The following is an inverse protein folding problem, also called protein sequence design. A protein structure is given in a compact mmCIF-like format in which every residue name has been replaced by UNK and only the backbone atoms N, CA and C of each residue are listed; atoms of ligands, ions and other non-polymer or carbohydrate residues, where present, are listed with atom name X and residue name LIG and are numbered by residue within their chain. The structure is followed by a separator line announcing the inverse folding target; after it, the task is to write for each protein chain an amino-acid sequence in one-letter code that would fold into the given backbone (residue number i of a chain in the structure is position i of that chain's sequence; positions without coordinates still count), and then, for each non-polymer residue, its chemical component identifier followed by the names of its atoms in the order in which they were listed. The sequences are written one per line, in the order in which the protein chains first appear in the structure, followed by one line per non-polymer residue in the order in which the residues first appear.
data_IF_672778936751
#
_entry.id   IF_672778936751
#
_cell.length_a   1.000
_cell.length_b   1.000
_cell.length_c   1.000
_cell.angle_alpha   90.00
_cell.angle_beta   90.00
_cell.angle_gamma   90.00
#
_symmetry.space_group_name_H-M   'P 1'
#
loop_
_entity.id
_entity.type
_entity.pdbx_description
1 polymer ?
#
# COMPACT_ATOMS: atom_id res chain seq x y z
N UNK A 1 0.98 8.03 -13.95
CA UNK A 1 -0.63 8.78 -12.97
C UNK A 1 -0.22 7.90 -11.19
N UNK A 2 0.53 6.84 -11.53
CA UNK A 2 1.56 6.79 -10.00
C UNK A 2 3.04 6.42 -9.67
N UNK A 3 3.21 7.16 -9.44
CA UNK A 3 4.91 7.08 -9.41
C UNK A 3 5.30 7.01 -7.96
N UNK A 4 7.20 6.98 -7.36
CA UNK A 4 7.67 6.70 -6.31
C UNK A 4 6.83 6.02 -5.53
N UNK A 5 6.59 5.16 -5.10
CA UNK A 5 5.88 4.01 -4.18
C UNK A 5 7.03 3.50 -3.66
N UNK A 6 6.61 3.68 -2.60
CA UNK A 6 7.30 2.97 -1.18
C UNK A 6 6.63 2.65 -0.05
N UNK A 7 7.01 1.79 0.75
CA UNK A 7 6.74 1.72 2.52
C UNK A 7 7.78 2.25 3.48
N UNK A 8 7.73 3.15 4.38
CA UNK A 8 8.31 3.35 5.02
C UNK A 8 7.59 3.52 6.79
N UNK A 9 8.64 2.83 7.81
CA UNK A 9 10.35 1.98 7.50
C UNK A 9 9.68 0.71 6.43
N UNK A 10 10.78 0.55 5.55
CA UNK A 10 11.41 -0.75 5.60
C UNK A 10 12.73 -1.13 5.61
N UNK A 11 13.13 -1.90 6.14
CA UNK A 11 12.19 -3.02 6.64
C UNK A 11 11.05 -2.27 8.20
N UNK A 12 10.63 -2.95 8.40
CA UNK A 12 9.21 -2.55 9.52
C UNK A 12 9.25 -3.86 10.95
N UNK A 13 9.19 -3.18 12.12
CA UNK A 13 9.20 -4.90 13.13
C UNK A 13 7.63 -4.44 13.82
N UNK A 14 6.83 -3.22 13.72
CA UNK A 14 5.46 -2.77 14.22
C UNK A 14 4.11 -2.74 13.66
N UNK A 15 4.78 -1.11 12.52
CA UNK A 15 4.11 -0.55 11.53
C UNK A 15 5.38 -0.18 10.22
N UNK A 16 4.24 -0.07 9.54
CA UNK A 16 4.27 0.70 7.89
C UNK A 16 3.47 1.56 7.50
N UNK A 17 3.70 2.95 6.44
CA UNK A 17 3.14 3.62 5.93
C UNK A 17 3.43 3.63 4.55
N UNK A 18 2.79 3.47 3.56
CA UNK A 18 2.62 3.00 2.04
C UNK A 18 2.53 4.63 1.97
N UNK A 19 3.96 5.14 0.99
CA UNK A 19 3.56 6.33 0.09
C UNK A 19 4.04 6.00 -1.46
N UNK A 20 3.32 7.13 -1.92
CA UNK A 20 3.22 7.21 -3.25
C UNK A 20 3.03 8.53 -4.11
N UNK A 21 3.69 8.92 -5.08
CA UNK A 21 3.43 10.41 -5.83
C UNK A 21 2.05 9.90 -6.68
N UNK A 22 1.94 10.91 -7.33
CA UNK A 22 -0.13 10.91 -8.30
C UNK A 22 -0.25 12.12 -8.53
N UNK A 23 -0.71 12.28 -10.00
CA UNK A 23 -0.94 13.46 -10.71
C UNK A 23 -2.44 14.02 -10.54
N UNK A 24 -2.82 14.12 -9.13
CA UNK A 24 -4.20 13.65 -8.91
C UNK A 24 -4.76 14.61 -7.71
N UNK A 25 -4.37 15.68 -7.70
CA UNK A 25 -4.23 16.49 -6.03
C UNK A 25 -5.93 17.11 -6.23
N UNK A 26 -6.22 16.97 -4.76
CA UNK A 26 -7.55 17.23 -4.62
C UNK A 26 -8.50 16.31 -5.09
N UNK A 27 -8.35 15.74 -5.93
CA UNK A 27 -9.67 14.22 -5.98
C UNK A 27 -9.66 13.20 -5.53
N UNK A 28 -10.91 12.72 -5.72
CA UNK A 28 -10.83 11.35 -4.52
C UNK A 28 -10.11 10.27 -4.89
N UNK A 29 -9.51 9.04 -4.76
CA UNK A 29 -8.69 7.94 -4.68
C UNK A 29 -8.79 7.02 -4.00
N UNK A 30 -9.14 6.07 -4.98
CA UNK A 30 -9.43 4.43 -4.37
C UNK A 30 -8.19 4.18 -4.49
N UNK A 31 -7.47 3.45 -2.94
CA UNK A 31 -6.45 3.27 -2.60
C UNK A 31 -6.04 1.41 -2.04
N UNK A 32 -6.11 0.72 -3.20
CA UNK A 32 -5.72 -0.57 -2.54
C UNK A 32 -4.41 -1.16 -2.50
N UNK A 33 -4.19 -1.43 -1.19
CA UNK A 33 -3.37 -2.43 -1.19
C UNK A 33 -3.60 -4.01 -1.13
N UNK A 34 -2.68 -5.07 -1.89
CA UNK A 34 -2.98 -6.41 -1.43
C UNK A 34 -1.52 -6.60 -1.08
N UNK A 35 -1.64 -7.86 0.03
CA UNK A 35 -0.11 -7.97 0.30
C UNK A 35 0.02 -9.32 0.25
N UNK A 36 1.26 -10.08 0.21
CA UNK A 36 1.54 -11.45 -0.46
C UNK A 36 2.29 -11.59 -0.11
N UNK A 37 2.51 -13.19 0.35
CA UNK A 37 4.01 -14.14 0.50
C UNK A 37 4.21 -13.99 -1.11
N UNK A 38 5.71 -14.22 -0.74
CA UNK A 38 6.62 -14.82 -2.25
C UNK A 38 6.22 -15.84 -3.19
N UNK A 39 5.20 -16.67 -2.74
CA UNK A 39 4.38 -17.89 -3.28
C UNK A 39 2.86 -17.01 -3.87
N UNK A 40 2.91 -16.05 -3.82
CA UNK A 40 1.50 -15.32 -4.49
C UNK A 40 0.44 -15.64 -3.65
N UNK A 41 0.23 -16.26 -2.07
CA UNK A 41 -0.88 -16.04 -1.16
C UNK A 41 -1.40 -14.80 -0.60
N UNK A 42 -1.96 -14.60 -1.06
CA UNK A 42 -2.68 -13.37 -0.11
C UNK A 42 -2.57 -13.03 1.37
N UNK A 43 -2.49 -12.24 1.86
CA UNK A 43 -2.10 -12.06 3.10
C UNK A 43 -2.93 -10.76 4.07
N UNK A 44 -2.88 -9.56 3.49
CA UNK A 44 -3.83 -8.56 3.24
C UNK A 44 -4.03 -7.92 2.69
N UNK A 45 -5.42 -7.15 2.47
CA UNK A 45 -6.20 -6.38 1.61
C UNK A 45 -6.46 -4.73 2.91
N UNK A 46 -5.60 -4.15 2.34
CA UNK A 46 -5.93 -2.32 2.54
C UNK A 46 -7.19 -1.85 1.84
N UNK A 47 -7.95 -1.35 2.11
CA UNK A 47 -8.98 -0.25 1.22
C UNK A 47 -9.01 0.98 1.68
N UNK A 48 -8.80 1.93 0.98
CA UNK A 48 -8.91 3.32 1.38
C UNK A 48 -9.30 4.33 0.80
N UNK A 49 -10.05 5.21 1.18
CA UNK A 49 -10.65 6.54 -0.14
C UNK A 49 -10.18 7.40 0.74
N UNK A 50 -8.69 8.22 -0.28
CA UNK A 50 -8.29 9.51 0.22
C UNK A 50 -8.61 10.44 -1.01
N UNK A 51 -8.28 11.89 -0.17
CA UNK A 51 -7.94 12.80 -0.82
C UNK A 51 -6.60 13.68 -0.22
N UNK A 52 -5.68 13.83 -1.32
CA UNK A 52 -4.43 14.15 -0.87
C UNK A 52 -4.81 15.54 -1.42
N UNK A 53 -4.31 16.94 -0.76
CA UNK A 53 -3.96 18.06 -0.95
C UNK A 53 -3.29 18.73 -2.15
N UNK A 54 -1.88 17.32 -2.37
CA UNK A 54 -1.40 17.37 -2.84
C UNK A 54 -0.82 16.58 -3.88
N UNK A 55 0.37 15.99 -4.43
CA UNK A 55 0.93 15.20 -5.58
C UNK A 55 1.96 13.91 -4.41
N UNK A 56 1.43 13.74 -3.57
CA UNK A 56 2.19 12.81 -2.39
C UNK A 56 1.06 12.24 -1.30
N UNK A 57 0.99 10.74 -0.48
CA UNK A 57 0.35 10.29 -0.26
C UNK A 57 0.74 9.53 0.44
N UNK A 58 0.55 9.47 2.12
CA UNK A 58 0.65 8.64 3.09
C UNK A 58 -0.42 8.29 3.80
N UNK A 59 -1.54 8.17 3.36
CA UNK A 59 -2.47 8.03 4.59
C UNK A 59 -3.01 6.75 4.87
N UNK A 60 -2.44 5.50 4.22
CA UNK A 60 -2.40 3.87 4.76
C UNK A 60 -1.14 3.74 5.24
N UNK A 61 -1.95 3.18 6.39
CA UNK A 61 -0.60 2.56 7.35
C UNK A 61 -1.19 0.94 7.13
N UNK A 62 -0.11 -0.16 8.13
CA UNK A 62 -0.47 -1.25 8.40
C UNK A 62 0.37 -1.66 9.56
N UNK A 63 -0.10 -2.70 10.35
CA UNK A 63 0.79 -2.79 11.93
C UNK A 63 1.40 -4.17 11.33
N UNK A 64 1.50 -5.12 10.00
CA UNK A 64 1.92 -5.91 9.89
C UNK A 64 1.05 -7.46 10.54
N UNK A 65 -0.29 -7.37 10.39
CA UNK A 65 -1.11 -8.38 10.65
C UNK A 65 -1.90 -8.88 9.46
N UNK A 66 -2.52 -10.28 9.43
CA UNK A 66 -3.05 -10.58 8.07
C UNK A 66 -4.72 -10.48 8.34
N UNK A 67 -5.30 -10.56 7.63
CA UNK A 67 -7.39 -10.47 7.74
C UNK A 67 -7.72 -11.23 9.41
N UNK A 68 -7.06 -11.68 9.47
CA UNK A 68 -7.58 -12.42 10.91
C UNK A 68 -6.86 -12.08 12.44
N UNK A 69 -6.20 -10.84 11.51
CA UNK A 69 -5.31 -9.61 12.87
C UNK A 69 -4.01 -10.67 13.65
N UNK A 70 -3.87 -11.84 13.19
CA UNK A 70 -2.36 -12.90 13.75
C UNK A 70 -1.30 -12.14 12.75
N UNK A 71 -0.24 -11.87 13.53
CA UNK A 71 0.92 -11.43 13.75
C UNK A 71 1.35 -12.10 12.05
N UNK A 72 2.33 -11.67 11.65
CA UNK A 72 2.57 -12.17 10.10
C UNK A 72 4.24 -12.42 10.28
N UNK A 73 4.65 -13.70 9.96
CA UNK A 73 6.59 -13.97 10.16
C UNK A 73 7.01 -12.90 9.72
N UNK A 74 8.38 -12.95 10.03
CA UNK A 74 9.83 -12.06 9.57
C UNK A 74 9.66 -12.84 8.13
N UNK A 75 10.44 -11.77 7.45
CA UNK A 75 10.68 -12.38 5.98
C UNK A 75 10.36 -11.30 4.71
N UNK A 76 10.57 -11.63 3.52
CA UNK A 76 10.24 -10.78 2.71
C UNK A 76 8.62 -11.33 1.65
N UNK A 77 7.81 -9.95 1.89
CA UNK A 77 6.71 -9.74 1.07
C UNK A 77 6.59 -9.30 0.05
N UNK A 78 5.29 -9.05 -1.14
CA UNK A 78 5.02 -8.42 -2.14
C UNK A 78 4.38 -7.93 -1.68
N UNK A 79 3.80 -6.39 -2.14
CA UNK A 79 2.66 -5.85 -2.05
C UNK A 79 2.49 -5.52 -3.50
N UNK A 80 1.22 -5.06 -3.72
CA UNK A 80 0.87 -4.53 -4.87
C UNK A 80 -0.55 -2.97 -4.59
N UNK A 81 -0.15 -2.00 -4.77
CA UNK A 81 -0.45 -0.84 -4.30
C UNK A 81 -1.36 -0.38 -5.90
N UNK A 82 -2.39 -0.15 -5.64
CA UNK A 82 -3.14 -0.10 -6.90
C UNK A 82 -4.41 1.41 -6.76
N UNK A 83 -4.59 2.29 -7.16
CA UNK A 83 -5.09 3.49 -7.27
C UNK A 83 -6.03 4.01 -8.35
N UNK A 84 -7.02 3.84 -8.52
CA UNK A 84 -7.97 4.51 -9.29
C UNK A 84 -8.90 5.87 -8.99
N UNK A 85 -9.48 6.30 -9.63
CA UNK A 85 -10.24 7.74 -9.39
C UNK A 85 -11.43 7.70 -10.32
N UNK A 86 -12.12 8.67 -9.70
CA UNK A 86 -13.63 8.46 -10.37
C UNK A 86 -13.94 8.91 -11.43
N UNK A 87 -12.76 9.07 -12.25
CA UNK A 87 -12.74 9.26 -13.45
C UNK A 87 -12.60 8.01 -14.40
N UNK A 88 -12.25 7.03 -13.46
CA UNK A 88 -12.26 5.47 -13.83
C UNK A 88 -10.82 5.21 -14.30
N UNK A 89 -9.96 6.07 -14.33
CA UNK A 89 -8.61 6.03 -14.78
C UNK A 89 -8.03 4.93 -13.34
N UNK A 90 -7.18 3.98 -13.50
CA UNK A 90 -6.33 2.75 -12.36
C UNK A 90 -4.66 3.02 -12.60
N UNK A 91 -4.09 2.98 -11.83
CA UNK A 91 -2.60 2.95 -12.00
C UNK A 91 -2.25 2.11 -10.73
N UNK A 92 -1.38 1.34 -11.11
CA UNK A 92 -0.45 -0.34 -9.75
C UNK A 92 0.66 -0.24 -10.06
N UNK A 93 1.43 -0.52 -8.64
CA UNK A 93 2.49 -0.84 -8.66
C UNK A 93 2.86 -2.23 -7.56
N UNK A 94 3.93 -2.69 -7.89
CA UNK A 94 4.59 -3.90 -7.28
C UNK A 94 5.27 -3.38 -6.17
N UNK A 95 6.09 -3.82 -5.17
CA UNK A 95 7.58 -3.38 -4.54
C UNK A 95 7.74 -4.64 -3.29
N UNK A 96 8.82 -4.69 -2.96
CA UNK A 96 8.76 -5.59 -2.07
C UNK A 96 8.79 -5.02 -0.27
N UNK A 97 8.23 -5.77 0.71
CA UNK A 97 8.11 -5.50 1.67
C UNK A 97 8.72 -6.63 2.90
N UNK A 98 9.74 -6.09 3.66
CA UNK A 98 10.41 -6.45 4.66
C UNK A 98 10.04 -6.00 5.73
N UNK A 99 9.58 -7.57 6.90
CA UNK A 99 9.30 -7.81 8.33
C UNK A 99 10.37 -8.17 8.95
N UNK A 100 10.96 -7.49 9.46
CA UNK A 100 11.84 -7.79 10.94
C UNK A 100 11.40 -8.25 11.82
#
# INVERSE_FOLDING_TARGET
MLDHVLNYPNPFTTRTTFWFDHNRPGQELQVNISIYTVTGKLVKTLRSTIISPGTRSNEVEWNGRDEYGSKIGRGVYIYRLSVRTSDGQQAHKMEKLYIL
#
